data_IF_028747270340
#
_entry.id   IF_028747270340
#
_cell.length_a   1.000
_cell.length_b   1.000
_cell.length_c   1.000
_cell.angle_alpha   90.00
_cell.angle_beta   90.00
_cell.angle_gamma   90.00
#
_symmetry.space_group_name_H-M   'P 1'
#
loop_
_entity.id
_entity.type
_entity.pdbx_description
1 polymer ?
#
# COMPACT_ATOMS: atom_id res chain seq x y z
N UNK A 1 25.95 16.25 -27.67
CA UNK A 1 24.27 15.43 -27.30
C UNK A 1 23.70 14.54 -28.36
N UNK A 2 24.03 13.48 -28.01
CA UNK A 2 23.47 12.42 -29.35
C UNK A 2 21.97 12.66 -29.41
N UNK A 3 21.59 12.28 -31.10
CA UNK A 3 20.04 11.89 -30.77
C UNK A 3 19.43 11.03 -30.09
N UNK A 4 20.16 9.90 -29.67
CA UNK A 4 19.61 8.80 -29.08
C UNK A 4 19.75 9.11 -27.71
N UNK A 5 19.79 10.19 -27.07
CA UNK A 5 19.75 10.92 -25.97
C UNK A 5 18.53 11.96 -25.66
N UNK A 6 17.94 11.89 -26.82
CA UNK A 6 17.03 12.77 -27.16
C UNK A 6 15.25 12.63 -27.20
N UNK A 7 15.53 11.59 -27.70
CA UNK A 7 14.28 10.46 -28.53
C UNK A 7 14.19 9.02 -27.93
N UNK A 8 15.29 8.55 -27.80
CA UNK A 8 15.60 6.88 -27.43
C UNK A 8 14.68 6.42 -26.35
N UNK A 9 13.85 7.53 -25.42
CA UNK A 9 13.10 7.29 -24.42
C UNK A 9 11.26 6.94 -24.69
N UNK A 10 10.96 7.73 -25.88
CA UNK A 10 9.74 7.62 -26.48
C UNK A 10 9.37 6.78 -26.78
N UNK A 11 10.06 6.23 -27.97
CA UNK A 11 9.23 5.07 -28.52
C UNK A 11 9.67 3.59 -27.93
N UNK A 12 10.26 3.50 -26.43
CA UNK A 12 10.49 2.58 -25.65
C UNK A 12 8.91 2.51 -25.07
N UNK A 13 8.42 4.07 -24.69
CA UNK A 13 7.03 3.62 -23.94
C UNK A 13 5.86 3.86 -24.61
N UNK A 14 6.37 3.96 -25.74
CA UNK A 14 4.78 3.85 -26.41
C UNK A 14 4.83 2.21 -27.22
N UNK A 15 6.19 1.35 -26.91
CA UNK A 15 6.07 0.10 -27.15
C UNK A 15 5.65 -0.49 -25.81
N UNK A 16 6.29 -0.21 -24.90
CA UNK A 16 5.58 -0.64 -23.62
C UNK A 16 4.23 -0.51 -22.69
N UNK A 17 3.73 0.69 -23.12
CA UNK A 17 2.20 0.40 -23.06
C UNK A 17 1.36 -0.04 -24.29
N UNK A 18 1.88 0.00 -25.53
CA UNK A 18 1.09 -1.25 -26.77
C UNK A 18 1.40 -2.42 -26.18
N UNK A 19 2.50 -3.11 -25.51
CA UNK A 19 3.24 -4.24 -25.36
C UNK A 19 1.42 -4.77 -23.87
N UNK A 20 1.61 -3.94 -22.91
CA UNK A 20 0.79 -4.13 -21.68
C UNK A 20 -0.11 -4.26 -21.86
N UNK A 21 -1.02 -2.83 -23.59
CA UNK A 21 -2.69 -3.09 -23.43
C UNK A 21 -3.02 -4.19 -23.89
N UNK A 22 -1.70 -4.95 -24.59
CA UNK A 22 -2.36 -5.88 -25.57
C UNK A 22 -1.99 -6.98 -25.20
N UNK A 23 -1.27 -7.82 -24.04
CA UNK A 23 -1.06 -8.74 -23.57
C UNK A 23 0.18 -8.85 -24.02
N UNK A 24 0.66 -8.33 -25.38
CA UNK A 24 2.12 -8.95 -26.01
C UNK A 24 3.31 -8.29 -25.84
N UNK A 25 3.74 -8.26 -24.87
CA UNK A 25 5.26 -7.59 -24.09
C UNK A 25 6.46 -7.86 -25.58
N UNK A 26 6.75 -6.19 -25.91
CA UNK A 26 7.84 -7.12 -27.11
C UNK A 26 9.06 -7.46 -26.33
N UNK A 27 9.99 -8.30 -26.81
CA UNK A 27 11.08 -9.15 -26.20
C UNK A 27 12.25 -8.09 -26.09
N UNK A 28 12.01 -7.05 -26.33
CA UNK A 28 13.20 -6.04 -26.24
C UNK A 28 12.82 -5.63 -24.47
N UNK A 29 11.95 -5.87 -24.09
CA UNK A 29 12.23 -5.45 -22.23
C UNK A 29 12.11 -6.95 -22.00
N UNK A 30 12.57 -6.24 -20.91
CA UNK A 30 13.50 -7.38 -19.48
C UNK A 30 12.58 -7.04 -18.60
N UNK A 31 12.16 -7.62 -17.50
CA UNK A 31 11.75 -7.87 -16.30
C UNK A 31 12.80 -7.78 -15.14
N UNK A 32 13.07 -6.77 -14.88
CA UNK A 32 14.29 -6.27 -13.43
C UNK A 32 13.84 -7.31 -12.15
N UNK A 33 12.67 -6.33 -11.78
CA UNK A 33 11.53 -6.96 -10.15
C UNK A 33 10.04 -6.63 -10.89
N UNK A 34 10.08 -7.79 -10.01
CA UNK A 34 8.29 -7.66 -10.20
C UNK A 34 8.18 -7.87 -8.61
N UNK A 35 6.88 -7.28 -7.58
CA UNK A 35 6.25 -7.37 -6.45
C UNK A 35 4.63 -7.30 -6.56
N UNK A 36 4.31 -7.93 -5.24
CA UNK A 36 2.72 -7.44 -5.38
C UNK A 36 2.83 -7.21 -3.73
N UNK A 37 1.80 -6.01 -3.77
CA UNK A 37 1.73 -5.28 -2.53
C UNK A 37 0.22 -4.78 -2.65
N UNK A 38 -0.24 -3.80 -1.45
CA UNK A 38 -1.55 -3.73 -1.16
C UNK A 38 -1.51 -2.56 -0.07
N UNK A 39 -2.49 -1.71 -0.11
CA UNK A 39 -2.41 -0.39 0.14
C UNK A 39 -4.31 -0.51 0.92
N UNK A 40 -4.10 0.03 2.11
CA UNK A 40 -5.47 -0.22 2.86
C UNK A 40 -5.39 -1.75 3.44
N UNK A 41 -6.84 -2.11 3.58
CA UNK A 41 -7.57 -3.59 4.28
C UNK A 41 -8.17 -3.99 5.07
N UNK A 42 -8.70 -4.57 5.33
CA UNK A 42 -9.29 -4.84 6.22
C UNK A 42 -8.64 -4.82 7.41
N UNK A 43 -8.83 -4.16 8.31
CA UNK A 43 -8.79 -4.35 10.25
C UNK A 43 -9.35 -5.27 10.77
N UNK A 44 -9.02 -6.28 10.18
CA UNK A 44 -9.88 -7.57 10.59
C UNK A 44 -9.85 -7.75 12.33
N UNK A 45 -8.38 -7.39 13.02
CA UNK A 45 -8.43 -7.42 14.26
C UNK A 45 -9.49 -6.35 15.03
N UNK A 46 -9.16 -4.90 14.78
CA UNK A 46 -9.13 -4.17 14.92
C UNK A 46 -10.92 -4.22 14.51
N UNK A 47 -11.20 -4.99 14.09
CA UNK A 47 -13.08 -4.95 13.64
C UNK A 47 -13.69 -5.74 14.64
N UNK A 48 -13.00 -6.47 14.70
CA UNK A 48 -13.69 -8.43 15.27
C UNK A 48 -13.74 -7.53 16.52
N UNK A 49 -12.66 -6.62 17.00
CA UNK A 49 -12.95 -6.04 18.40
C UNK A 49 -13.49 -5.34 18.80
N UNK A 50 -14.11 -4.56 17.80
CA UNK A 50 -15.25 -3.41 17.97
C UNK A 50 -16.36 -4.06 17.86
N UNK A 51 -16.66 -5.26 17.07
CA UNK A 51 -17.96 -5.95 16.99
C UNK A 51 -17.88 -6.49 18.15
N UNK A 52 -17.31 -7.29 18.91
CA UNK A 52 -16.85 -7.97 20.08
C UNK A 52 -17.42 -6.69 21.65
N UNK A 53 -16.68 -5.72 21.27
CA UNK A 53 -16.92 -4.79 22.29
C UNK A 53 -18.43 -3.65 22.02
N UNK A 54 -19.24 -3.91 21.17
CA UNK A 54 -20.44 -3.28 21.22
C UNK A 54 -21.67 -4.47 20.45
N UNK A 55 -21.50 -5.35 20.40
CA UNK A 55 -22.76 -6.17 19.91
C UNK A 55 -23.16 -6.72 21.50
N UNK A 56 -22.73 -5.84 23.43
CA UNK A 56 -23.37 -6.32 24.15
C UNK A 56 -24.29 -5.11 24.04
N UNK A 57 -24.05 -3.74 23.63
CA UNK A 57 -25.02 -2.77 23.47
C UNK A 57 -26.15 -2.64 22.67
N UNK A 58 -25.85 -3.64 21.91
CA UNK A 58 -27.29 -4.26 21.21
C UNK A 58 -28.25 -5.10 21.81
N UNK A 59 -27.79 -6.01 23.19
CA UNK A 59 -28.27 -7.05 23.94
C UNK A 59 -28.73 -5.96 24.71
N UNK A 60 -28.01 -5.23 25.67
CA UNK A 60 -28.83 -4.57 26.74
C UNK A 60 -29.79 -3.82 26.03
N UNK A 61 -29.38 -2.47 25.06
CA UNK A 61 -30.52 -2.37 24.44
C UNK A 61 -32.09 -2.86 24.42
N UNK A 62 -32.20 -3.78 23.82
CA UNK A 62 -32.83 -4.69 23.16
C UNK A 62 -33.66 -5.05 24.82
N UNK A 63 -33.00 -5.57 25.59
CA UNK A 63 -33.78 -5.73 26.77
C UNK A 63 -34.20 -4.19 27.94
N UNK A 64 -33.84 -3.31 27.73
CA UNK A 64 -34.12 -2.00 28.22
C UNK A 64 -35.63 -1.50 27.25
N UNK A 65 -35.63 -1.98 26.03
CA UNK A 65 -36.57 -1.70 25.44
C UNK A 65 -38.00 -2.50 25.64
N UNK A 66 -37.31 -4.07 25.80
CA UNK A 66 -38.35 -4.95 26.75
C UNK A 66 -39.27 -4.70 27.73
N UNK A 67 -38.02 -4.46 28.35
CA UNK A 67 -38.50 -4.25 30.28
C UNK A 67 -39.41 -3.02 29.94
N UNK A 68 -38.89 -1.45 29.22
CA UNK A 68 -39.89 -0.19 29.01
C UNK A 68 -41.55 -0.86 28.84
N UNK A 69 -41.43 -1.85 27.61
CA UNK A 69 -43.58 -2.14 27.30
C UNK A 69 -43.51 -2.55 28.54
N UNK A 70 -42.97 -3.46 29.35
CA UNK A 70 -43.40 -4.43 30.51
C UNK A 70 -44.16 -3.32 31.93
N UNK A 71 -43.09 -1.84 31.89
CA UNK A 71 -43.23 -0.87 32.50
C UNK A 71 -44.36 0.09 32.28
N UNK A 72 -44.47 0.51 31.11
CA UNK A 72 -45.53 1.34 30.21
C UNK A 72 -46.63 0.22 30.56
N UNK A 73 -47.21 -0.77 29.82
CA UNK A 73 -48.23 -1.58 29.71
C UNK A 73 -48.46 -2.38 30.66
N UNK A 74 -47.70 -2.30 32.05
CA UNK A 74 -48.20 -3.25 33.37
C UNK A 74 -49.66 -2.53 33.78
N UNK A 75 -50.82 -3.56 33.85
CA UNK A 75 -51.92 -3.99 33.81
C UNK A 75 -52.53 -2.93 35.28
N UNK A 76 -51.02 -3.11 35.96
CA UNK A 76 -51.57 -2.98 37.83
C UNK A 76 -50.94 -1.53 37.99
N UNK A 77 -50.84 -0.22 37.07
CA UNK A 77 -49.96 0.27 36.83
C UNK A 77 -51.02 2.16 37.80
N UNK A 78 -51.16 2.54 38.59
CA UNK A 78 -52.34 3.18 39.24
C UNK A 78 -51.11 4.41 39.24
N UNK A 79 -50.31 4.51 38.74
CA UNK A 79 -49.20 5.69 39.29
C UNK A 79 -48.50 6.46 37.78
N UNK A 80 -48.70 7.90 37.90
CA UNK A 80 -47.28 8.22 36.35
C UNK A 80 -45.74 7.96 36.42
N UNK A 81 -45.36 7.86 37.62
CA UNK A 81 -44.18 7.57 37.77
C UNK A 81 -43.14 6.40 37.27
N UNK A 82 -43.99 5.20 37.07
CA UNK A 82 -43.37 4.24 36.22
C UNK A 82 -43.57 4.23 34.62
N UNK A 83 -45.12 5.47 34.50
CA UNK A 83 -44.77 5.18 33.20
C UNK A 83 -43.78 6.28 32.58
N UNK A 84 -43.19 7.27 32.88
CA UNK A 84 -42.60 8.22 33.10
C UNK A 84 -40.79 7.31 33.16
N UNK A 85 -40.78 6.72 33.80
CA UNK A 85 -39.84 5.59 33.71
C UNK A 85 -39.50 4.96 32.68
N UNK A 86 -40.78 3.73 32.44
CA UNK A 86 -40.72 3.32 31.12
C UNK A 86 -40.58 3.96 30.13
N UNK A 87 -40.78 5.70 29.78
CA UNK A 87 -40.53 6.02 28.79
C UNK A 87 -39.05 6.62 28.75
N UNK A 88 -38.18 6.88 29.70
CA UNK A 88 -37.23 7.03 29.85
C UNK A 88 -36.06 5.59 29.27
N UNK A 89 -36.32 4.71 29.88
CA UNK A 89 -35.93 3.63 29.84
C UNK A 89 -36.09 2.84 28.31
N UNK A 90 -36.88 3.15 27.78
CA UNK A 90 -37.35 3.14 26.21
C UNK A 90 -36.44 4.02 25.36
N UNK A 91 -36.15 5.20 25.54
CA UNK A 91 -35.31 5.94 24.87
C UNK A 91 -34.05 5.73 25.05
N UNK A 92 -33.70 5.39 26.60
CA UNK A 92 -31.68 4.85 26.59
C UNK A 92 -32.07 3.38 25.91
N UNK A 93 -32.73 2.78 26.07
CA UNK A 93 -32.53 1.27 25.28
C UNK A 93 -32.63 1.63 23.78
N UNK A 94 -33.50 2.12 23.53
CA UNK A 94 -33.51 2.41 21.86
C UNK A 94 -31.97 3.08 21.59
N UNK A 95 -31.48 4.19 22.30
CA UNK A 95 -30.19 4.92 22.01
C UNK A 95 -28.89 4.29 21.64
N UNK A 96 -28.76 2.97 22.92
CA UNK A 96 -27.75 2.06 23.54
C UNK A 96 -27.53 0.71 21.60
N UNK A 97 -29.12 0.55 21.78
CA UNK A 97 -29.11 -0.25 20.08
C UNK A 97 -28.89 -0.06 19.51
N UNK A 98 -29.28 1.63 18.71
CA UNK A 98 -28.70 1.93 17.88
C UNK A 98 -27.18 2.50 17.54
N UNK A 99 -26.64 2.85 18.53
CA UNK A 99 -25.07 2.48 18.94
C UNK A 99 -24.71 1.37 18.92
N UNK A 100 -24.98 0.39 18.56
CA UNK A 100 -24.53 -0.74 19.19
C UNK A 100 -24.58 -1.31 17.57
N UNK A 101 -25.76 -1.22 17.03
CA UNK A 101 -25.84 -2.06 15.52
C UNK A 101 -25.07 -0.76 14.63
N UNK A 102 -25.39 0.78 14.85
CA UNK A 102 -24.26 0.83 14.07
C UNK A 102 -22.57 0.95 13.72
N UNK A 103 -22.22 0.79 14.91
CA UNK A 103 -20.55 0.37 15.25
C UNK A 103 -20.63 -1.13 14.79
N UNK A 104 -21.60 -2.32 14.97
CA UNK A 104 -21.33 -3.68 14.78
C UNK A 104 -21.27 -3.36 12.67
N UNK A 105 -22.45 -2.92 12.57
CA UNK A 105 -22.11 -2.68 10.53
C UNK A 105 -21.19 -2.27 10.38
N UNK A 106 -20.29 -0.76 10.43
CA UNK A 106 -19.66 -0.70 10.40
C UNK A 106 -17.94 -1.22 10.19
N UNK A 107 -18.50 -1.95 11.47
CA UNK A 107 -17.23 -3.09 11.97
C UNK A 107 -16.97 -4.57 10.60
N UNK A 108 -18.38 -4.64 10.54
CA UNK A 108 -18.32 -5.79 9.91
C UNK A 108 -18.06 -5.12 7.84
N UNK A 109 -18.57 -4.08 7.75
CA UNK A 109 -18.68 -3.40 6.31
C UNK A 109 -16.93 -3.05 5.90
N UNK A 110 -16.01 -2.58 7.22
CA UNK A 110 -14.96 -2.72 6.66
C UNK A 110 -14.05 -4.29 6.07
N UNK A 111 -14.88 -5.06 6.97
CA UNK A 111 -14.00 -6.39 7.26
C UNK A 111 -14.39 -7.01 5.48
N UNK A 112 -15.93 -6.67 5.06
CA UNK A 112 -16.30 -7.19 3.81
C UNK A 112 -15.85 -6.32 2.73
N UNK A 113 -15.97 -5.53 2.75
CA UNK A 113 -15.84 -4.09 1.84
C UNK A 113 -14.78 -3.01 2.40
N UNK A 114 -13.35 -3.24 3.03
CA UNK A 114 -12.73 -2.28 3.71
C UNK A 114 -12.69 -0.79 2.20
N UNK A 115 -12.57 0.61 2.97
CA UNK A 115 -13.20 1.52 1.69
C UNK A 115 -11.96 1.67 0.87
N UNK A 116 -10.45 1.62 1.39
CA UNK A 116 -9.50 1.65 0.61
C UNK A 116 -8.72 1.15 0.14
N UNK A 117 -9.00 -0.40 -0.22
CA UNK A 117 -8.53 -1.90 -0.61
C UNK A 117 -8.03 -1.68 -1.60
N UNK A 118 -6.22 -1.35 -2.34
CA UNK A 118 -5.70 -1.48 -3.64
C UNK A 118 -4.92 -2.46 -3.28
N UNK A 119 -5.15 -3.50 -4.06
CA UNK A 119 -4.27 -4.81 -4.23
C UNK A 119 -3.60 -4.08 -5.86
N UNK A 120 -1.79 -4.35 -5.86
CA UNK A 120 -1.31 -4.13 -7.32
C UNK A 120 0.35 -5.04 -7.14
N UNK A 121 0.21 -4.59 -8.94
CA UNK A 121 1.56 -5.41 -8.83
C UNK A 121 2.56 -4.28 -9.75
N UNK A 122 3.55 -4.33 -9.33
CA UNK A 122 5.09 -3.50 -9.58
C UNK A 122 5.71 -3.51 -10.23
N UNK A 123 5.72 -3.42 -11.54
CA UNK A 123 7.14 -4.61 -12.22
C UNK A 123 8.28 -3.36 -12.94
N UNK A 124 9.04 -3.98 -12.88
CA UNK A 124 10.16 -2.69 -13.34
C UNK A 124 10.54 -3.61 -14.55
N UNK A 125 10.37 -2.78 -15.59
CA UNK A 125 10.95 -3.18 -17.03
C UNK A 125 12.04 -2.11 -17.51
N UNK A 126 12.95 -3.25 -18.22
CA UNK A 126 13.97 -2.60 -18.78
C UNK A 126 13.78 -2.82 -20.38
N UNK A 127 14.54 -1.74 -21.50
CA UNK A 127 14.20 -2.03 -22.81
C UNK A 127 16.23 -1.64 -22.70
N UNK A 128 17.07 -2.66 -23.39
CA UNK A 128 18.77 -2.42 -22.98
C UNK A 128 19.01 -1.45 -24.43
N UNK A 129 18.13 -1.39 -25.29
CA UNK A 129 18.70 -1.07 -26.62
C UNK A 129 18.30 0.53 -26.94
N UNK A 130 17.29 0.79 -26.28
CA UNK A 130 16.55 2.07 -25.94
C UNK A 130 17.25 2.86 -24.33
N UNK A 131 18.31 2.28 -23.61
CA UNK A 131 18.32 2.42 -22.35
C UNK A 131 17.35 3.02 -21.77
N UNK A 132 16.10 2.44 -21.52
CA UNK A 132 14.80 3.07 -20.60
C UNK A 132 14.39 1.98 -19.92
N UNK A 133 14.24 2.69 -19.02
CA UNK A 133 13.77 1.69 -17.90
C UNK A 133 12.52 2.46 -16.64
N UNK A 134 11.53 1.76 -16.74
CA UNK A 134 9.80 2.02 -16.32
C UNK A 134 9.53 1.16 -15.24
N UNK A 135 8.95 1.77 -13.99
CA UNK A 135 8.88 1.47 -12.60
C UNK A 135 6.55 1.37 -13.20
N UNK A 136 6.28 0.30 -13.59
CA UNK A 136 4.88 0.40 -13.63
C UNK A 136 4.26 -0.49 -12.62
N UNK A 137 2.89 0.61 -12.55
CA UNK A 137 1.92 -0.52 -11.33
C UNK A 137 0.18 -0.74 -11.80
N UNK A 138 0.11 -1.93 -11.78
CA UNK A 138 -0.76 -2.49 -12.47
C UNK A 138 -1.79 -2.84 -11.16
N UNK A 139 -2.92 -2.35 -11.17
CA UNK A 139 -4.21 -2.41 -9.90
C UNK A 139 -4.59 -3.92 -10.50
N UNK A 140 -4.68 -4.84 -9.77
CA UNK A 140 -4.97 -6.24 -9.98
C UNK A 140 -6.48 -6.29 -9.15
N UNK A 141 -6.89 -5.85 -8.06
CA UNK A 141 -7.69 -5.66 -7.65
C UNK A 141 -7.94 -4.29 -6.46
N UNK A 142 -9.20 -3.93 -6.32
CA UNK A 142 -9.73 -3.32 -5.48
C UNK A 142 -11.06 -2.19 -4.94
N UNK A 143 -11.45 -1.65 -4.16
CA UNK A 143 -12.54 -1.69 -3.63
C UNK A 143 -13.57 -0.66 -4.69
N UNK A 144 -12.44 0.23 -4.97
CA UNK A 144 -13.31 0.72 -6.78
C UNK A 144 -12.77 0.17 -7.88
N UNK A 145 -13.75 -0.84 -8.28
CA UNK A 145 -13.84 -1.39 -9.77
C UNK A 145 -13.31 -0.77 -10.64
N UNK A 146 -13.52 0.49 -10.86
CA UNK A 146 -13.26 1.21 -11.58
C UNK A 146 -12.42 1.17 -11.93
N UNK A 147 -11.10 1.11 -11.18
CA UNK A 147 -9.70 1.09 -11.22
C UNK A 147 -9.03 -0.52 -11.57
N UNK A 148 -9.98 -0.94 -11.56
CA UNK A 148 -9.41 -2.42 -11.52
C UNK A 148 -8.88 -3.04 -12.87
N UNK A 149 -7.34 -3.22 -13.05
CA UNK A 149 -6.52 -3.09 -14.61
C UNK A 149 -5.84 -1.97 -15.04
N UNK A 150 -6.06 -0.79 -13.77
CA UNK A 150 -5.06 0.72 -14.39
C UNK A 150 -3.64 0.31 -14.30
N UNK A 151 -3.05 0.75 -15.58
CA UNK A 151 -1.71 1.13 -15.60
C UNK A 151 -1.34 1.98 -15.27
N UNK A 152 -0.56 2.34 -14.84
CA UNK A 152 0.21 3.49 -14.09
C UNK A 152 1.89 3.29 -14.01
N UNK A 153 2.05 4.14 -14.88
CA UNK A 153 4.11 4.80 -14.79
C UNK A 153 4.03 5.26 -13.88
N UNK A 154 5.01 4.58 -12.55
CA UNK A 154 5.40 5.68 -11.65
C UNK A 154 6.49 6.27 -11.43
N UNK A 155 7.29 5.54 -12.05
CA UNK A 155 8.77 6.37 -12.17
C UNK A 155 9.49 5.80 -13.83
N UNK A 156 10.08 6.64 -14.42
CA UNK A 156 10.78 6.87 -15.62
C UNK A 156 12.16 7.32 -15.97
N UNK A 157 12.88 6.39 -16.30
CA UNK A 157 14.12 6.97 -16.81
C UNK A 157 14.82 6.56 -17.93
N UNK A 158 15.01 7.69 -18.65
CA UNK A 158 16.33 7.24 -20.04
C UNK A 158 17.16 7.15 -19.50
N UNK A 159 18.17 6.23 -19.34
CA UNK A 159 19.78 5.90 -19.28
C UNK A 159 20.72 6.47 -19.95
N UNK A 160 21.59 8.13 -19.69
CA UNK A 160 22.37 8.44 -19.91
C UNK A 160 23.50 8.13 -19.35
N UNK A 161 24.72 9.08 -19.44
CA UNK A 161 26.18 9.61 -18.74
C UNK A 161 26.01 9.69 -17.60
N UNK A 162 24.58 10.42 -17.09
CA UNK A 162 24.82 10.93 -16.43
C UNK A 162 23.77 9.66 -14.78
N UNK A 163 23.47 8.58 -15.29
CA UNK A 163 22.72 7.90 -14.37
C UNK A 163 23.66 7.06 -13.80
N UNK A 164 23.53 7.02 -12.41
CA UNK A 164 24.49 6.53 -11.87
C UNK A 164 23.58 5.54 -10.72
N UNK A 165 24.62 4.18 -10.28
CA UNK A 165 23.71 3.70 -9.30
C UNK A 165 24.21 4.13 -7.93
N UNK A 166 23.30 3.29 -7.15
CA UNK A 166 24.11 3.51 -5.87
C UNK A 166 23.10 2.56 -4.90
N UNK A 167 24.17 2.53 -3.66
CA UNK A 167 22.81 1.67 -2.52
C UNK A 167 22.65 2.31 -1.42
N UNK A 168 21.10 2.22 -0.87
CA UNK A 168 20.57 3.09 -0.09
C UNK A 168 20.98 2.17 0.87
N UNK A 169 21.31 2.25 2.60
CA UNK A 169 21.10 1.01 3.39
C UNK A 169 20.76 1.66 4.26
N UNK A 170 19.66 1.37 4.66
CA UNK A 170 19.25 1.70 6.24
C UNK A 170 19.87 0.36 7.64
N UNK A 171 20.50 1.06 8.66
CA UNK A 171 20.68 0.72 9.36
C UNK A 171 19.82 0.09 10.35
N UNK A 172 20.22 -1.96 11.14
CA UNK A 172 19.03 -1.89 11.95
C UNK A 172 19.02 -0.95 13.09
N UNK A 173 18.05 -0.82 13.92
CA UNK A 173 17.59 -0.19 15.00
C UNK A 173 18.70 -0.04 15.87
N UNK A 174 19.18 -1.21 16.54
CA UNK A 174 19.74 -1.48 18.25
C UNK A 174 21.06 -1.67 17.74
N UNK A 175 22.09 -1.20 16.37
CA UNK A 175 23.58 -1.07 16.74
C UNK A 175 24.33 -2.64 16.31
N UNK A 176 23.36 -3.62 16.41
CA UNK A 176 23.46 -5.01 16.29
C UNK A 176 22.38 -5.52 16.40
N UNK A 177 21.89 -6.86 15.35
CA UNK A 177 20.77 -7.87 15.80
C UNK A 177 19.70 -8.19 14.78
N UNK A 178 19.67 -7.06 14.16
CA UNK A 178 18.72 -6.88 13.02
C UNK A 178 18.78 -6.57 11.56
N UNK A 179 18.55 -6.75 10.30
CA UNK A 179 19.23 -6.78 8.91
C UNK A 179 19.73 -5.85 8.54
N UNK A 180 20.74 -5.16 7.92
CA UNK A 180 21.09 -4.18 6.94
C UNK A 180 20.30 -4.32 5.14
N UNK A 181 19.08 -3.37 5.45
CA UNK A 181 18.25 -3.36 4.05
C UNK A 181 19.34 -2.56 2.98
N UNK A 182 19.52 -3.46 1.91
CA UNK A 182 20.18 -2.78 0.83
C UNK A 182 19.54 -3.02 -0.32
N UNK A 183 19.43 -1.48 -0.53
CA UNK A 183 18.33 -1.02 -2.07
C UNK A 183 19.73 -0.16 -3.15
N UNK A 184 19.66 -1.59 -4.61
CA UNK A 184 20.28 -0.98 -5.46
C UNK A 184 19.30 -0.32 -6.13
N UNK A 185 19.91 0.96 -6.14
CA UNK A 185 18.80 2.48 -7.20
C UNK A 185 19.89 2.42 -8.26
N UNK A 186 18.79 2.72 -9.59
CA UNK A 186 19.35 3.53 -10.26
C UNK A 186 18.56 5.29 -10.36
N UNK A 187 19.85 6.34 -10.32
CA UNK A 187 18.86 7.72 -10.89
C UNK A 187 19.08 8.33 -11.72
N UNK A 188 18.77 9.13 -12.22
CA UNK A 188 18.82 10.15 -12.85
C UNK A 188 18.10 11.47 -12.85
N UNK A 189 18.85 12.42 -12.02
CA UNK A 189 18.50 13.69 -11.59
C UNK A 189 17.56 13.04 -10.28
N UNK A 190 16.44 13.82 -10.36
CA UNK A 190 15.24 13.56 -8.95
C UNK A 190 15.01 12.16 -9.50
N UNK A 191 14.65 11.32 -10.06
CA UNK A 191 14.09 10.12 -10.78
C UNK A 191 15.03 9.25 -10.03
N UNK A 192 14.20 8.30 -9.30
CA UNK A 192 15.05 6.94 -9.02
C UNK A 192 14.29 6.06 -8.55
N UNK A 193 14.71 4.87 -9.24
CA UNK A 193 13.95 3.41 -9.43
C UNK A 193 15.05 1.97 -8.68
N UNK A 194 14.33 1.36 -7.80
CA UNK A 194 14.86 0.99 -7.37
C UNK A 194 15.01 -0.32 -7.54
N UNK A 195 16.47 -1.08 -8.21
CA UNK A 195 16.79 -2.49 -8.91
C UNK A 195 16.48 -3.76 -8.76
N UNK A 196 16.99 -3.84 -7.01
CA UNK A 196 17.40 -4.94 -6.57
C UNK A 196 16.93 -4.53 -5.09
N UNK A 197 16.94 -5.70 -4.08
CA UNK A 197 17.11 -5.77 -2.57
C UNK A 197 17.88 -6.76 -2.13
N UNK A 198 18.56 -6.57 -1.12
CA UNK A 198 19.10 -7.71 -0.51
C UNK A 198 19.26 -7.37 1.32
N UNK A 199 19.29 -8.65 2.13
CA UNK A 199 19.27 -8.17 3.63
C UNK A 199 20.79 -8.76 3.90
N UNK A 200 21.66 -8.37 4.55
CA UNK A 200 22.51 -8.79 5.36
C UNK A 200 24.54 -8.42 4.33
N UNK A 201 24.28 -7.62 3.55
CA UNK A 201 25.13 -7.46 2.69
C UNK A 201 26.66 -6.65 3.52
N UNK A 202 27.81 -7.35 3.20
CA UNK A 202 29.24 -6.55 3.26
C UNK A 202 29.03 -5.66 2.50
N UNK A 203 30.38 -4.61 2.48
CA UNK A 203 30.99 -4.07 1.55
C UNK A 203 31.38 -4.10 0.05
N UNK A 204 32.36 -5.18 0.16
CA UNK A 204 32.82 -6.65 -0.78
C UNK A 204 31.54 -6.79 -1.56
N UNK A 205 30.36 -7.06 -0.90
CA UNK A 205 29.41 -8.13 -1.91
C UNK A 205 28.32 -6.86 -2.68
N UNK A 206 28.46 -5.29 -1.50
CA UNK A 206 27.57 -4.55 -1.94
C UNK A 206 28.49 -3.81 -3.08
N UNK A 207 29.40 -3.94 -3.13
CA UNK A 207 30.64 -3.04 -4.47
C UNK A 207 30.48 -4.65 -5.36
N UNK A 208 30.18 -5.99 -5.52
CA UNK A 208 29.86 -6.50 -7.10
C UNK A 208 28.67 -6.64 -7.52
N UNK A 209 27.37 -6.09 -6.61
CA UNK A 209 26.56 -6.10 -6.97
C UNK A 209 25.79 -4.83 -7.95
N UNK A 210 26.27 -4.04 -7.59
CA UNK A 210 26.56 -2.67 -8.12
C UNK A 210 27.82 -2.72 -9.30
N UNK A 211 28.41 -3.23 -9.46
CA UNK A 211 28.79 -3.43 -10.49
C UNK A 211 28.13 -4.20 -11.67
N UNK A 212 27.62 -5.46 -10.81
CA UNK A 212 26.79 -6.13 -12.04
C UNK A 212 25.79 -5.41 -12.38
N UNK A 213 24.95 -4.50 -12.32
CA UNK A 213 24.03 -3.74 -12.28
C UNK A 213 24.81 -2.29 -13.32
N UNK A 214 25.89 -2.12 -13.36
CA UNK A 214 26.71 -0.79 -13.84
C UNK A 214 27.00 -1.24 -15.14
N UNK A 215 27.57 -2.73 -15.01
CA UNK A 215 27.51 -2.85 -16.43
C UNK A 215 26.60 -3.58 -17.00
N UNK A 216 25.49 -4.06 -16.56
CA UNK A 216 24.30 -4.05 -17.34
C UNK A 216 23.67 -3.19 -17.47
N UNK A 217 23.21 -2.07 -17.21
CA UNK A 217 22.76 -0.80 -17.50
C UNK A 217 23.62 -0.06 -18.21
N UNK A 218 24.75 0.05 -18.00
CA UNK A 218 25.65 1.05 -18.84
C UNK A 218 25.49 2.77 -18.30
N UNK A 219 25.88 2.11 -16.73
CA UNK A 219 26.29 3.23 -16.39
C UNK A 219 27.12 3.46 -15.15
N UNK A 220 27.33 4.68 -14.41
CA UNK A 220 28.53 4.54 -13.48
C UNK A 220 27.89 4.28 -12.05
N UNK A 221 28.93 3.67 -11.48
CA UNK A 221 28.72 3.77 -9.66
C UNK A 221 28.77 4.74 -9.04
N UNK A 222 28.42 5.64 -8.35
CA UNK A 222 28.18 6.68 -7.76
C UNK A 222 28.82 6.98 -6.67
N UNK A 223 30.19 7.30 -6.20
CA UNK A 223 31.20 7.59 -5.17
C UNK A 223 30.89 8.42 -3.95
N UNK A 224 30.38 8.04 -2.91
CA UNK A 224 30.86 6.98 -2.45
C UNK A 224 29.58 6.05 -3.01
N UNK A 225 29.31 4.98 -3.01
CA UNK A 225 28.64 3.68 -3.49
C UNK A 225 27.31 3.59 -2.53
N UNK A 226 27.26 4.28 -0.96
CA UNK A 226 26.36 4.38 0.14
C UNK A 226 26.00 5.81 0.12
N UNK A 227 24.66 5.61 0.13
CA UNK A 227 24.00 6.12 0.61
C UNK A 227 22.87 6.40 1.70
N UNK A 228 23.26 6.92 2.62
CA UNK A 228 22.39 6.70 4.36
C UNK A 228 21.53 7.74 4.18
N UNK A 229 19.98 6.53 4.16
CA UNK A 229 19.01 7.83 4.55
C UNK A 229 18.68 7.14 5.67
N UNK A 230 18.73 8.87 6.63
CA UNK A 230 18.28 8.79 7.74
C UNK A 230 16.85 9.99 8.00
N UNK A 231 15.49 9.46 7.86
CA UNK A 231 15.03 10.71 7.77
C UNK A 231 14.23 11.55 6.97
N UNK A 232 14.76 11.65 5.91
CA UNK A 232 14.49 12.57 4.82
C UNK A 232 15.85 13.56 4.24
N UNK A 233 16.80 13.62 4.79
CA UNK A 233 18.17 14.01 4.55
C UNK A 233 19.14 12.62 3.70
N UNK A 234 19.35 13.18 2.96
CA UNK A 234 20.93 12.73 2.45
C UNK A 234 21.72 13.43 2.50
N UNK A 235 22.96 12.72 3.19
CA UNK A 235 24.04 13.42 3.47
C UNK A 235 25.53 12.98 2.21
#
# INVERSE_FOLDING_TARGET
>A
MSLIEKYGGKDAKDDLIRGLSTGELSHRFEVIREYTGHVGGRNIIGNTLGTIFFLPWIIVGAIFVIVSFFIIFNPHGESEAPFFLGCCTLILGSGAATIGISAVKGSVEEVTNPDDYEKYEVTVYFNRHEKYIAEVKVILDATDKDIIGDITFVEEISLSSKSEIFCSYQPGSDGAVRPDYNYFIVSHGDVSITLDNHNYLNDKNRMKIAEKWAERLGVKIREPLKSTTFGGLTF
#
